data_IF_597938754401
#
_entry.id   IF_597938754401
#
_cell.length_a   1.000
_cell.length_b   1.000
_cell.length_c   1.000
_cell.angle_alpha   90.00
_cell.angle_beta   90.00
_cell.angle_gamma   90.00
#
_symmetry.space_group_name_H-M   'P 1'
#
loop_
_entity.id
_entity.type
_entity.pdbx_description
1 polymer ?
#
# COMPACT_ATOMS: atom_id res chain seq x y z
N UNK A 1 -38.21 -22.64 26.11
CA UNK A 1 -36.52 -22.58 25.72
C UNK A 1 -36.60 -22.73 23.73
N UNK A 2 -37.07 -23.24 23.31
CA UNK A 2 -37.07 -23.51 21.74
C UNK A 2 -37.11 -22.24 21.04
N UNK A 3 -37.30 -21.19 20.98
CA UNK A 3 -37.17 -20.31 20.79
C UNK A 3 -36.37 -19.31 20.90
N UNK A 4 -35.63 -19.21 21.83
CA UNK A 4 -33.99 -18.98 21.54
C UNK A 4 -32.79 -19.37 20.95
N UNK A 5 -33.24 -21.12 20.39
CA UNK A 5 -31.89 -21.27 19.66
C UNK A 5 -32.15 -20.93 18.26
N UNK A 6 -33.57 -20.34 18.17
CA UNK A 6 -33.87 -20.16 16.71
C UNK A 6 -33.57 -18.43 16.41
N UNK A 7 -33.74 -17.19 16.84
CA UNK A 7 -33.32 -16.24 17.34
C UNK A 7 -31.42 -16.48 16.87
N UNK A 8 -30.71 -17.06 18.29
CA UNK A 8 -29.41 -17.10 17.90
C UNK A 8 -28.85 -18.01 16.39
N UNK A 9 -29.18 -19.00 15.93
CA UNK A 9 -29.15 -19.55 14.43
C UNK A 9 -29.46 -18.37 13.12
N UNK A 10 -30.79 -17.85 13.49
CA UNK A 10 -31.22 -17.02 12.62
C UNK A 10 -30.15 -15.60 12.16
N UNK A 11 -29.46 -15.21 13.52
CA UNK A 11 -28.77 -13.92 13.56
C UNK A 11 -27.32 -14.22 13.38
N UNK A 12 -26.59 -15.47 14.01
CA UNK A 12 -25.78 -16.16 13.28
C UNK A 12 -25.33 -16.17 11.98
N UNK A 13 -26.20 -16.88 11.23
CA UNK A 13 -26.43 -17.44 9.59
C UNK A 13 -26.35 -15.60 9.05
N UNK A 14 -27.27 -14.68 9.44
CA UNK A 14 -27.26 -13.31 8.46
C UNK A 14 -26.04 -12.52 9.01
N UNK A 15 -25.45 -12.86 10.26
CA UNK A 15 -23.94 -11.90 10.30
C UNK A 15 -22.94 -12.42 9.42
N UNK A 16 -23.30 -14.02 9.74
CA UNK A 16 -22.01 -14.89 8.81
C UNK A 16 -21.71 -14.34 7.48
N UNK A 17 -23.05 -14.77 7.04
CA UNK A 17 -23.36 -14.39 5.39
C UNK A 17 -23.36 -12.32 5.01
N UNK A 18 -23.95 -11.60 6.24
CA UNK A 18 -22.93 -10.08 5.83
C UNK A 18 -21.52 -10.58 5.96
N UNK A 19 -21.20 -10.72 6.76
CA UNK A 19 -19.27 -10.50 7.00
C UNK A 19 -18.69 -11.64 5.86
N UNK A 20 -18.89 -12.11 5.34
CA UNK A 20 -18.32 -12.85 4.68
C UNK A 20 -18.60 -12.33 2.77
N UNK A 21 -20.00 -11.61 2.66
CA UNK A 21 -19.56 -10.63 1.45
C UNK A 21 -18.64 -9.17 2.20
N UNK A 22 -19.14 -8.63 2.99
CA UNK A 22 -18.16 -7.54 3.49
C UNK A 22 -16.62 -8.08 3.33
N UNK A 23 -16.03 -8.77 3.96
CA UNK A 23 -15.02 -9.29 3.90
C UNK A 23 -14.45 -9.51 2.62
N UNK A 24 -15.31 -9.90 1.44
CA UNK A 24 -14.64 -10.12 0.03
C UNK A 24 -14.54 -8.90 -0.57
N UNK A 25 -15.67 -8.00 -0.63
CA UNK A 25 -15.44 -6.91 -1.14
C UNK A 25 -13.98 -5.86 -0.63
N UNK A 26 -14.21 -5.44 0.80
CA UNK A 26 -12.82 -4.69 2.03
C UNK A 26 -11.49 -5.48 1.06
N UNK A 27 -11.41 -7.03 1.26
CA UNK A 27 -10.41 -7.76 0.61
C UNK A 27 -9.74 -7.09 -0.41
N UNK A 28 -10.90 -7.54 -1.49
CA UNK A 28 -10.61 -7.17 -2.77
C UNK A 28 -10.06 -5.35 -2.89
N UNK A 29 -10.64 -4.51 -1.95
CA UNK A 29 -10.64 -3.22 -2.18
C UNK A 29 -9.16 -2.97 -1.67
N UNK A 30 -8.73 -3.43 -0.38
CA UNK A 30 -7.62 -3.06 0.15
C UNK A 30 -6.38 -4.14 -0.22
N UNK A 31 -6.58 -5.15 -1.73
CA UNK A 31 -5.49 -5.65 -2.21
C UNK A 31 -5.27 -4.93 -3.29
N UNK A 32 -6.62 -4.27 -4.25
CA UNK A 32 -5.79 -3.33 -5.36
C UNK A 32 -5.13 -1.75 -4.98
N UNK A 33 -5.49 -1.46 -3.29
CA UNK A 33 -4.34 -0.55 -2.87
C UNK A 33 -3.49 -0.84 -2.78
N UNK A 34 -3.31 -1.75 -1.81
CA UNK A 34 -1.66 -2.58 -2.14
C UNK A 34 -1.05 -2.97 -2.67
N UNK A 35 -1.65 -3.27 -3.69
CA UNK A 35 -1.43 -3.66 -5.27
C UNK A 35 -1.00 -2.52 -5.56
N UNK A 36 -1.63 -1.73 -5.92
CA UNK A 36 -0.77 -0.25 -6.63
C UNK A 36 0.61 0.17 -5.91
N UNK A 37 0.36 0.40 -4.14
CA UNK A 37 1.29 0.99 -3.99
C UNK A 37 2.47 0.34 -4.11
N UNK A 38 2.72 -0.97 -4.25
CA UNK A 38 3.73 -2.04 -4.18
C UNK A 38 4.20 -2.01 -5.84
N UNK A 39 3.58 -1.75 -6.49
CA UNK A 39 3.60 -1.85 -8.12
C UNK A 39 3.82 -0.36 -8.66
N UNK A 40 3.76 0.70 -7.72
CA UNK A 40 4.45 1.90 -8.28
C UNK A 40 5.73 1.84 -7.97
N UNK A 41 6.44 1.38 -6.34
CA UNK A 41 7.74 1.36 -6.61
C UNK A 41 8.34 0.19 -7.19
N UNK A 42 7.73 -0.43 -7.74
CA UNK A 42 8.28 -1.73 -8.71
C UNK A 42 8.54 -1.06 -10.29
N UNK A 43 7.92 -0.01 -10.34
CA UNK A 43 7.73 -0.03 -12.03
C UNK A 43 9.03 1.32 -11.98
N UNK A 44 9.14 1.99 -10.67
CA UNK A 44 9.98 2.57 -10.49
C UNK A 44 11.09 2.30 -10.51
N UNK A 45 11.13 1.36 -9.75
CA UNK A 45 13.19 0.55 -9.47
C UNK A 45 13.37 -0.54 -11.33
N UNK A 46 12.30 -0.56 -11.87
CA UNK A 46 12.12 -1.22 -13.36
C UNK A 46 13.17 -0.11 -14.25
N UNK A 47 11.86 0.87 -13.99
CA UNK A 47 12.41 2.54 -14.96
C UNK A 47 13.83 2.79 -14.64
N UNK A 48 14.04 2.76 -13.54
CA UNK A 48 15.53 3.08 -13.09
C UNK A 48 16.65 2.31 -13.52
N UNK A 49 16.31 1.16 -13.20
CA UNK A 49 17.21 -0.11 -13.47
C UNK A 49 17.63 -0.07 -15.10
N UNK A 50 16.47 0.09 -15.91
CA UNK A 50 16.53 -0.04 -17.52
C UNK A 50 17.49 1.21 -18.19
N UNK A 51 17.09 2.48 -17.11
CA UNK A 51 17.69 3.48 -18.16
C UNK A 51 19.50 3.38 -17.92
N UNK A 52 20.01 2.81 -16.51
CA UNK A 52 21.51 2.81 -16.47
C UNK A 52 22.00 1.90 -17.48
N UNK A 53 21.54 0.74 -17.59
CA UNK A 53 21.10 -0.34 -18.25
C UNK A 53 21.54 -0.02 -19.93
N UNK A 54 21.05 0.71 -20.31
CA UNK A 54 20.67 1.63 -21.76
C UNK A 54 21.97 2.54 -21.46
N UNK A 55 22.34 3.16 -20.85
CA UNK A 55 23.23 4.19 -20.70
C UNK A 55 24.85 3.64 -20.85
N UNK A 56 24.87 2.77 -20.01
CA UNK A 56 26.10 1.99 -20.18
C UNK A 56 26.14 0.74 -21.46
N UNK A 57 25.27 0.85 -22.59
CA UNK A 57 24.95 0.44 -23.50
C UNK A 57 25.89 1.30 -24.85
N UNK A 58 26.25 2.74 -24.16
CA UNK A 58 26.62 3.41 -24.80
C UNK A 58 28.20 3.40 -25.17
N UNK A 59 28.79 3.50 -25.95
CA UNK A 59 30.22 2.86 -26.37
C UNK A 59 31.01 4.74 -25.36
N UNK A 60 30.75 5.18 -25.24
CA UNK A 60 31.21 6.53 -24.47
C UNK A 60 31.09 6.40 -22.69
N UNK A 61 30.07 5.34 -22.32
CA UNK A 61 29.71 5.16 -20.84
C UNK A 61 30.75 4.43 -20.20
N UNK A 62 31.44 5.27 -19.26
CA UNK A 62 31.91 4.79 -17.90
C UNK A 62 31.41 4.38 -17.01
N UNK A 63 30.52 3.72 -17.08
CA UNK A 63 29.71 2.99 -16.15
C UNK A 63 30.35 1.75 -14.98
N UNK A 64 30.59 1.42 -13.62
CA UNK A 64 31.00 0.64 -13.09
C UNK A 64 30.19 -0.93 -13.60
N UNK A 65 30.56 -2.07 -14.54
CA UNK A 65 30.37 -3.25 -14.84
C UNK A 65 29.29 -3.92 -13.40
N UNK A 66 29.98 -3.57 -12.17
CA UNK A 66 29.24 -4.07 -11.30
C UNK A 66 28.06 -3.58 -10.79
N UNK A 67 27.84 -1.97 -11.14
CA UNK A 67 26.16 -1.89 -10.88
C UNK A 67 25.28 -1.84 -12.45
N UNK A 68 25.83 -2.22 -13.54
CA UNK A 68 24.65 -2.82 -14.33
C UNK A 68 24.39 -4.46 -14.10
N UNK A 69 25.34 -5.37 -13.39
CA UNK A 69 25.49 -6.45 -12.91
C UNK A 69 24.35 -6.29 -12.27
N UNK A 70 23.83 -5.58 -10.88
CA UNK A 70 23.34 -5.14 -10.21
C UNK A 70 21.62 -4.83 -10.96
N UNK A 71 21.88 -3.90 -11.66
CA UNK A 71 20.64 -3.51 -12.62
C UNK A 71 19.73 -4.49 -13.32
N UNK A 72 20.67 -4.98 -13.39
CA UNK A 72 20.26 -6.24 -14.31
C UNK A 72 19.18 -7.72 -13.41
N UNK A 73 20.19 -7.73 -12.01
CA UNK A 73 19.43 -8.43 -11.53
C UNK A 73 18.42 -7.74 -10.79
N UNK A 74 18.20 -6.88 -10.54
CA UNK A 74 16.86 -5.74 -10.12
C UNK A 74 15.88 -6.14 -10.86
N UNK A 75 15.89 -6.34 -13.02
CA UNK A 75 14.63 -6.36 -13.41
C UNK A 75 15.00 -7.89 -13.25
N UNK A 76 15.50 -8.63 -12.98
CA UNK A 76 15.13 -10.07 -13.29
C UNK A 76 14.25 -10.52 -11.88
N UNK A 77 14.50 -9.63 -10.88
CA UNK A 77 13.96 -10.00 -9.53
C UNK A 77 12.06 -9.40 -9.59
N UNK A 78 12.20 -8.54 -10.49
CA UNK A 78 11.20 -7.45 -10.42
C UNK A 78 10.26 -8.40 -11.76
N UNK A 79 10.85 -9.22 -12.29
CA UNK A 79 10.45 -9.83 -13.82
C UNK A 79 9.33 -11.06 -13.15
N UNK A 80 9.69 -11.81 -11.77
CA UNK A 80 9.07 -12.62 -10.67
C UNK A 80 7.85 -12.31 -10.10
N UNK A 81 7.70 -10.94 -10.23
CA UNK A 81 6.52 -10.37 -9.75
C UNK A 81 5.35 -10.55 -10.28
N UNK A 82 4.26 -10.96 -9.55
CA UNK A 82 3.13 -11.68 -10.14
C UNK A 82 2.05 -10.63 -11.17
N UNK A 83 2.00 -10.69 -12.21
CA UNK A 83 1.18 -9.24 -12.73
C UNK A 83 -0.65 -10.23 -12.50
N UNK A 84 -0.87 -11.19 -12.12
CA UNK A 84 -2.33 -11.71 -12.08
C UNK A 84 -2.34 -12.37 -10.67
N UNK A 85 -3.71 -11.92 -10.22
CA UNK A 85 -4.09 -12.52 -9.38
C UNK A 85 -4.80 -13.93 -9.93
N UNK A 86 -4.63 -14.72 -9.75
CA UNK A 86 -4.53 -16.58 -10.31
C UNK A 86 -5.73 -16.94 -8.92
N UNK A 87 -6.63 -17.47 -9.90
CA UNK A 87 -7.78 -17.34 -8.68
C UNK A 87 -7.66 -18.89 -7.68
N UNK A 88 -8.15 -18.48 -6.63
CA UNK A 88 -8.09 -19.48 -5.96
C UNK A 88 -8.51 -20.75 -6.07
N UNK A 89 -7.65 -21.36 -6.63
CA UNK A 89 -7.68 -22.90 -7.28
C UNK A 89 -6.98 -24.06 -6.04
N UNK A 90 -7.74 -24.80 -5.56
CA UNK A 90 -7.15 -25.63 -4.11
C UNK A 90 -6.21 -26.37 -4.75
N UNK A 91 -5.50 -26.28 -5.81
CA UNK A 91 -4.47 -27.25 -6.03
C UNK A 91 -3.30 -26.80 -7.02
N UNK A 92 -3.38 -25.43 -7.40
CA UNK A 92 -1.60 -25.01 -8.04
C UNK A 92 -1.66 -23.49 -7.24
N UNK A 93 -0.66 -23.80 -6.64
CA UNK A 93 1.31 -23.41 -6.60
C UNK A 93 1.95 -22.84 -6.46
N UNK A 94 3.51 -23.47 -5.81
CA UNK A 94 4.36 -22.69 -5.40
C UNK A 94 3.82 -21.32 -4.66
N UNK A 95 3.54 -21.25 -3.80
CA UNK A 95 3.16 -19.89 -3.27
C UNK A 95 4.30 -19.22 -3.17
N UNK A 96 4.75 -17.76 -4.40
CA UNK A 96 5.47 -17.30 -4.09
C UNK A 96 5.93 -15.84 -3.15
N UNK A 97 6.47 -15.77 -1.92
CA UNK A 97 6.51 -15.43 -1.11
C UNK A 97 6.64 -14.39 -1.34
N UNK A 98 5.28 -13.12 -1.56
CA UNK A 98 5.67 -11.99 -2.04
C UNK A 98 6.31 -10.97 -1.46
N UNK A 99 6.40 -11.30 -0.13
CA UNK A 99 6.72 -9.87 0.99
C UNK A 99 8.62 -10.42 0.77
N UNK A 100 8.82 -11.59 0.33
CA UNK A 100 10.38 -11.82 0.77
C UNK A 100 10.98 -10.99 -0.62
N UNK A 101 10.21 -11.60 -1.63
CA UNK A 101 10.77 -11.42 -3.26
C UNK A 101 11.01 -9.54 -2.84
N UNK A 102 9.79 -9.03 -2.55
CA UNK A 102 9.75 -7.55 -2.75
C UNK A 102 10.49 -6.86 -1.48
N UNK A 103 11.09 -7.82 -0.81
CA UNK A 103 12.27 -7.20 0.28
C UNK A 103 13.80 -7.30 -0.48
N UNK A 104 13.85 -8.26 -0.95
CA UNK A 104 14.73 -8.56 -2.14
C UNK A 104 14.88 -7.32 -2.82
N UNK A 105 14.17 -7.15 -3.33
CA UNK A 105 13.93 -6.35 -4.37
C UNK A 105 14.41 -4.80 -4.09
N UNK A 106 13.95 -4.36 -2.73
CA UNK A 106 14.00 -3.18 -1.94
C UNK A 106 16.11 -3.59 -1.65
N UNK A 107 16.42 -4.40 -1.61
CA UNK A 107 17.69 -4.53 -1.14
C UNK A 107 18.65 -4.21 -2.07
N UNK A 108 18.23 -4.83 -3.51
CA UNK A 108 19.09 -4.73 -4.23
C UNK A 108 19.05 -3.59 -5.31
N UNK A 109 18.12 -2.85 -5.25
CA UNK A 109 18.45 -1.54 -5.64
C UNK A 109 18.94 -0.45 -4.49
N UNK A 110 18.81 -0.88 -3.39
CA UNK A 110 19.89 -0.26 -2.44
C UNK A 110 21.37 -0.13 -2.90
N UNK A 111 21.52 -1.59 -3.26
CA UNK A 111 23.22 -2.10 -4.13
C UNK A 111 22.84 -1.29 -4.57
N UNK A 112 22.36 -1.22 -6.01
CA UNK A 112 22.50 -0.61 -7.14
C UNK A 112 23.20 0.83 -6.87
N UNK A 113 22.10 2.00 -6.03
CA UNK A 113 21.96 3.20 -5.64
C UNK A 113 23.57 3.14 -4.81
N UNK A 114 24.08 2.39 -3.99
CA UNK A 114 25.42 2.76 -3.49
C UNK A 114 26.42 2.40 -4.48
N UNK A 115 26.29 1.68 -5.51
CA UNK A 115 27.38 1.07 -6.76
C UNK A 115 27.31 2.64 -7.52
N UNK A 116 26.50 3.47 -7.41
CA UNK A 116 25.92 4.48 -8.16
C UNK A 116 26.22 5.74 -7.58
N UNK A 117 26.71 5.54 -6.26
CA UNK A 117 26.57 6.51 -5.56
C UNK A 117 25.65 7.91 -5.61
N UNK A 118 24.47 7.05 -5.60
CA UNK A 118 23.14 7.87 -5.87
C UNK A 118 22.13 7.65 -4.28
N UNK A 119 21.78 8.35 -4.04
CA UNK A 119 20.71 8.64 -2.29
C UNK A 119 19.80 8.07 -3.04
N UNK A 120 18.96 6.63 -2.27
CA UNK A 120 17.98 6.02 -2.63
C UNK A 120 16.76 7.26 -2.36
N UNK A 121 15.54 7.18 -3.16
CA UNK A 121 14.65 7.57 -3.46
C UNK A 121 14.09 7.03 -1.98
N UNK A 122 13.46 7.91 -1.12
CA UNK A 122 12.53 7.50 -0.07
C UNK A 122 11.00 7.46 -0.34
N UNK A 123 10.76 5.93 -0.44
CA UNK A 123 9.02 6.12 -0.32
C UNK A 123 8.34 6.58 0.63
N UNK A 124 7.68 7.42 0.16
CA UNK A 124 6.55 8.27 0.65
C UNK A 124 5.38 7.13 1.07
N UNK A 125 4.96 6.65 2.78
CA UNK A 125 3.52 5.90 2.56
C UNK A 125 2.73 6.95 2.20
N UNK A 126 1.92 6.50 1.74
CA UNK A 126 0.67 7.00 0.90
C UNK A 126 0.18 8.93 1.21
N UNK A 127 0.66 9.00 -0.24
CA UNK A 127 -0.17 10.44 -0.35
C UNK A 127 -1.17 10.05 -1.03
N UNK A 128 -2.35 9.64 -0.74
CA UNK A 128 -3.84 9.43 -1.05
C UNK A 128 -4.35 10.96 -1.48
N UNK A 129 -4.68 11.18 -2.57
CA UNK A 129 -5.13 12.73 -3.49
C UNK A 129 -6.80 12.87 -2.65
N UNK A 130 -6.75 13.92 -1.65
CA UNK A 130 -8.29 14.06 -1.45
C UNK A 130 -9.16 13.38 -2.60
N UNK A 131 -10.07 12.67 -2.44
CA UNK A 131 -11.25 12.23 -2.87
C UNK A 131 -11.96 13.74 -3.70
N UNK A 132 -12.48 13.90 -4.53
CA UNK A 132 -13.40 15.11 -4.57
C UNK A 132 -14.80 14.38 -4.34
N UNK A 133 -15.10 13.46 -4.17
CA UNK A 133 -16.55 12.56 -4.41
C UNK A 133 -17.03 12.42 -2.95
N UNK A 134 -16.61 13.59 -1.95
CA UNK A 134 -17.75 13.70 -0.67
C UNK A 134 -19.19 14.18 -0.75
N UNK A 135 -20.11 13.28 -1.26
CA UNK A 135 -21.51 13.26 -1.25
C UNK A 135 -22.11 13.71 -0.32
N UNK A 136 -22.30 14.21 0.11
CA UNK A 136 -22.98 14.51 2.06
C UNK A 136 -24.20 13.85 2.00
N UNK A 137 -24.37 12.87 2.48
CA UNK A 137 -25.89 12.28 2.95
C UNK A 137 -26.21 13.29 4.35
N UNK A 138 -26.98 14.22 3.71
CA UNK A 138 -27.59 14.90 4.92
C UNK A 138 -28.74 14.06 5.67
N UNK A 139 -28.18 13.49 6.91
CA UNK A 139 -29.29 13.34 8.27
C UNK A 139 -29.94 13.98 8.44
N UNK A 140 -31.13 13.93 8.27
CA UNK A 140 -32.12 14.96 9.37
C UNK A 140 -32.29 14.68 10.37
N UNK A 141 -32.28 14.78 11.80
CA UNK A 141 -32.77 13.98 12.70
C UNK A 141 -33.69 15.48 13.60
N UNK A 142 -34.47 15.19 14.09
CA UNK A 142 -35.14 16.73 14.70
C UNK A 142 -34.82 16.86 16.33
N UNK A 143 -34.36 18.28 16.32
CA UNK A 143 -34.26 19.02 17.57
C UNK A 143 -34.83 17.97 18.66
N UNK A 144 -33.87 17.93 19.82
CA UNK A 144 -33.97 17.94 21.36
C UNK A 144 -33.15 19.04 21.89
N UNK A 145 -34.00 20.14 22.56
CA UNK A 145 -33.26 21.51 23.42
C UNK A 145 -32.82 21.08 24.68
N UNK A 146 -31.63 21.25 24.85
CA UNK A 146 -31.14 21.20 26.42
C UNK A 146 -30.15 22.32 26.25
N UNK A 147 -30.40 23.66 26.97
CA UNK A 147 -29.53 24.48 27.11
C UNK A 147 -28.45 24.39 28.34
N UNK A 148 -27.27 24.12 28.33
CA UNK A 148 -26.44 24.64 29.57
C UNK A 148 -25.29 25.85 28.96
N UNK A 149 -25.33 26.93 29.80
CA UNK A 149 -24.28 28.10 29.73
C UNK A 149 -22.90 27.96 30.24
N UNK A 150 -21.81 28.23 28.79
CA UNK A 150 -20.63 28.19 29.64
C UNK A 150 -19.33 28.86 29.08
N UNK A 151 -19.06 30.04 28.29
CA UNK A 151 -17.86 30.23 27.86
C UNK A 151 -17.69 31.70 28.64
N UNK A 152 -16.47 32.06 29.06
CA UNK A 152 -15.13 32.06 28.51
C UNK A 152 -13.93 32.11 29.38
N UNK A 153 -12.57 31.77 28.89
CA UNK A 153 -11.80 32.93 28.29
C UNK A 153 -10.24 32.69 28.69
N UNK A 154 -9.50 32.67 27.27
CA UNK A 154 -8.00 32.80 27.33
C UNK A 154 -6.99 32.35 28.17
N UNK A 155 -5.98 31.42 27.59
CA UNK A 155 -4.71 31.22 28.21
C UNK A 155 -3.72 31.01 26.82
N UNK A 156 -3.01 32.26 26.55
CA UNK A 156 -2.17 32.56 25.31
C UNK A 156 -0.83 31.88 26.08
N UNK A 157 -0.11 31.02 26.00
CA UNK A 157 1.09 31.02 26.17
C UNK A 157 2.03 29.83 25.15
N UNK A 158 3.24 31.10 24.58
CA UNK A 158 4.27 31.21 24.01
C UNK A 158 5.52 30.29 24.70
N UNK A 159 6.46 29.50 24.51
CA UNK A 159 7.79 29.24 24.71
C UNK A 159 8.06 28.27 23.65
N UNK A 160 9.21 28.58 22.20
CA UNK A 160 9.83 29.32 22.01
C UNK A 160 11.22 28.76 23.30
N UNK A 161 12.36 28.29 21.91
CA UNK A 161 13.68 28.43 22.18
C UNK A 161 14.45 27.24 23.04
N UNK A 162 15.50 26.27 22.67
CA UNK A 162 16.48 26.42 22.30
C UNK A 162 17.39 25.48 22.38
N UNK A 163 17.98 24.79 21.61
CA UNK A 163 19.11 24.13 21.46
C UNK A 163 19.38 23.07 20.23
#
# INVERSE_FOLDING_TARGET
MASLCRFYKTGHEDGFQHGRIHGLIEGRALGREKGFEMWEELGFYEGFAGVWIRVAAKPSSDIDERAIHHAEQLVLLISKFPMTNPPVSPQAESQIDIVRLYTQIRSRYKALCSTLGLRPRPVSAGAVPPDPSGSGEGGNDPQGDVQSSGRPIVGTGALSLAF
#
